data_IF_842291907458
#
_entry.id   IF_842291907458
#
_cell.length_a   1.000
_cell.length_b   1.000
_cell.length_c   1.000
_cell.angle_alpha   90.00
_cell.angle_beta   90.00
_cell.angle_gamma   90.00
#
_symmetry.space_group_name_H-M   'P 1'
#
loop_
_entity.id
_entity.type
_entity.pdbx_description
1 polymer ?
#
# COMPACT_ATOMS: atom_id res chain seq x y z
N UNK A 1 8.51 27.07 -10.50
CA UNK A 1 7.66 27.10 -9.71
C UNK A 1 7.14 25.68 -10.82
N UNK A 2 7.35 24.19 -10.02
CA UNK A 2 7.00 22.71 -10.37
C UNK A 2 5.56 22.57 -10.09
N UNK A 3 4.75 22.92 -11.61
CA UNK A 3 3.31 22.37 -11.55
C UNK A 3 3.24 20.81 -11.48
N UNK A 4 4.07 20.48 -10.20
CA UNK A 4 3.34 18.43 -10.05
C UNK A 4 2.33 18.87 -9.66
N UNK A 5 1.33 18.34 -11.14
CA UNK A 5 -0.20 18.15 -11.16
C UNK A 5 -0.91 17.47 -9.77
N UNK A 6 -1.26 17.66 -9.53
CA UNK A 6 -2.46 17.14 -8.40
C UNK A 6 -2.53 15.67 -8.07
N UNK A 7 -1.86 14.69 -8.83
CA UNK A 7 -1.67 13.11 -7.80
C UNK A 7 -1.60 13.70 -6.51
N UNK A 8 -2.78 13.37 -5.95
CA UNK A 8 -2.61 13.24 -4.33
C UNK A 8 -1.20 12.06 -3.85
N UNK A 9 -0.66 12.88 -3.21
CA UNK A 9 0.40 12.21 -2.54
C UNK A 9 -0.40 10.76 -1.72
N UNK A 10 0.62 9.65 -2.22
CA UNK A 10 -0.10 8.48 -1.73
C UNK A 10 -1.36 7.75 -2.74
N UNK A 11 -1.32 8.31 -4.13
CA UNK A 11 -1.87 7.33 -5.35
C UNK A 11 -1.52 5.86 -5.28
N UNK A 12 -0.25 6.07 -5.60
CA UNK A 12 0.61 4.49 -5.44
C UNK A 12 0.22 3.42 -4.34
N UNK A 13 0.22 4.37 -3.23
CA UNK A 13 -0.70 3.54 -2.01
C UNK A 13 -1.60 3.37 -2.05
N UNK A 14 -2.78 3.79 -3.13
CA UNK A 14 -4.13 3.43 -3.04
C UNK A 14 -3.86 2.19 -3.90
N UNK A 15 -3.28 2.44 -4.56
CA UNK A 15 -3.56 1.07 -6.28
C UNK A 15 -3.11 -0.10 -5.16
N UNK A 16 -1.87 -0.44 -4.39
CA UNK A 16 -1.46 -1.05 -4.01
C UNK A 16 -2.49 -1.72 -3.08
N UNK A 17 -3.24 -0.85 -2.28
CA UNK A 17 -4.15 -1.54 -1.15
C UNK A 17 -5.19 -2.02 -1.94
N UNK A 18 -5.70 -1.31 -3.25
CA UNK A 18 -6.78 -1.73 -3.91
C UNK A 18 -6.32 -3.09 -4.23
N UNK A 19 -5.31 -3.38 -5.01
CA UNK A 19 -4.64 -4.92 -5.53
C UNK A 19 -4.60 -5.43 -4.34
N UNK A 20 -4.14 -5.45 -3.59
CA UNK A 20 -4.77 -6.26 -2.08
C UNK A 20 -5.55 -6.76 -1.55
N UNK A 21 -6.45 -5.84 -1.68
CA UNK A 21 -7.97 -6.50 -1.17
C UNK A 21 -8.84 -7.24 -2.60
N UNK A 22 -8.25 -6.72 -4.24
CA UNK A 22 -8.40 -7.98 -4.52
C UNK A 22 -7.91 -9.13 -5.16
N UNK A 23 -7.29 -8.83 -4.33
CA UNK A 23 -6.21 -10.48 -4.46
C UNK A 23 -6.82 -11.21 -2.94
N UNK A 24 -7.42 -10.67 -2.05
CA UNK A 24 -7.88 -10.89 -0.88
C UNK A 24 -6.48 -11.56 0.04
N UNK A 25 -5.72 -11.58 -0.79
CA UNK A 25 -4.40 -11.85 -0.11
C UNK A 25 -3.59 -11.00 0.71
N UNK A 26 -3.83 -10.43 2.05
CA UNK A 26 -3.29 -9.42 2.27
C UNK A 26 -2.14 -9.93 3.41
N UNK A 27 -1.08 -10.83 2.85
CA UNK A 27 -0.01 -11.61 3.39
C UNK A 27 1.23 -10.66 3.51
N UNK A 28 2.37 -10.51 3.93
CA UNK A 28 3.82 -9.76 3.84
C UNK A 28 3.83 -10.22 2.92
N UNK A 29 4.17 -11.00 1.37
CA UNK A 29 4.62 -11.49 0.40
C UNK A 29 4.11 -10.45 -0.66
N UNK A 30 2.40 -10.29 -0.30
CA UNK A 30 1.48 -9.65 -1.33
C UNK A 30 1.78 -8.19 -1.03
N UNK A 31 2.24 -7.94 0.41
CA UNK A 31 2.55 -6.68 0.46
C UNK A 31 3.94 -6.00 0.08
N UNK A 32 4.77 -6.93 0.15
CA UNK A 32 6.15 -7.10 -0.45
C UNK A 32 5.56 -6.72 -2.02
N UNK A 33 5.08 -7.61 -3.03
CA UNK A 33 4.82 -7.64 -4.39
C UNK A 33 4.01 -6.11 -4.42
N UNK A 34 3.29 -6.11 -3.87
CA UNK A 34 2.16 -4.43 -3.99
C UNK A 34 3.38 -3.38 -4.04
N UNK A 35 4.20 -3.57 -3.17
CA UNK A 35 5.43 -2.75 -2.76
C UNK A 35 6.54 -2.20 -3.89
N UNK A 36 7.28 -3.34 -4.59
CA UNK A 36 7.32 -3.96 -5.47
C UNK A 36 7.33 -3.09 -6.99
N UNK A 37 5.55 -3.55 -6.59
CA UNK A 37 4.88 -3.17 -8.31
C UNK A 37 4.35 -1.91 -8.48
N UNK A 38 4.20 -1.32 -7.23
CA UNK A 38 4.05 0.07 -7.18
C UNK A 38 4.73 1.34 -6.93
N UNK A 39 6.02 1.25 -6.65
CA UNK A 39 6.93 1.60 -6.49
C UNK A 39 7.13 2.37 -4.81
N UNK A 40 6.43 1.45 -3.75
CA UNK A 40 5.95 2.29 -2.41
C UNK A 40 7.21 2.40 -2.12
N UNK A 41 7.45 3.61 -1.67
CA UNK A 41 8.78 3.78 -0.49
C UNK A 41 8.61 3.10 0.74
N UNK A 42 9.41 2.66 1.61
CA UNK A 42 9.61 2.00 2.69
C UNK A 42 8.93 2.29 4.02
N UNK A 43 8.72 3.36 3.61
CA UNK A 43 7.91 3.87 4.69
C UNK A 43 5.98 3.51 4.64
N UNK A 44 5.75 3.82 3.36
CA UNK A 44 4.22 2.66 2.73
C UNK A 44 3.99 1.54 2.81
N UNK A 45 5.16 0.76 2.45
CA UNK A 45 5.37 -0.84 3.33
C UNK A 45 5.25 -0.88 4.88
N UNK A 46 6.08 -0.17 5.22
CA UNK A 46 5.52 -0.02 6.99
C UNK A 46 4.15 0.02 7.32
N UNK A 47 3.71 1.15 6.62
CA UNK A 47 2.25 1.55 6.68
C UNK A 47 1.34 0.61 6.48
N UNK A 48 1.56 -0.52 5.73
CA UNK A 48 0.62 -0.88 5.13
C UNK A 48 0.83 -2.52 6.19
N UNK A 49 1.68 -2.99 6.46
CA UNK A 49 2.00 -3.84 7.07
C UNK A 49 1.32 -3.49 8.68
N UNK A 50 1.59 -2.50 9.24
CA UNK A 50 1.21 -2.22 10.27
C UNK A 50 -0.01 -1.84 10.37
N UNK A 51 -0.65 -1.12 9.51
CA UNK A 51 -2.51 -1.37 9.28
C UNK A 51 -2.68 -2.61 9.35
N UNK A 52 -2.46 -3.42 7.88
CA UNK A 52 -3.12 -5.16 8.31
C UNK A 52 -2.95 -5.82 9.74
N UNK A 53 -1.98 -5.14 10.47
CA UNK A 53 -1.61 -6.34 11.64
C UNK A 53 -2.42 -5.57 12.64
N UNK A 54 -3.01 -4.56 12.57
CA UNK A 54 -4.15 -3.56 13.22
C UNK A 54 -5.56 -4.37 13.25
N UNK A 55 -5.77 -4.62 11.84
CA UNK A 55 -7.37 -5.06 11.11
C UNK A 55 -7.18 -6.58 11.30
N UNK A 56 -6.28 -7.25 11.97
CA UNK A 56 -6.38 -8.75 12.11
C UNK A 56 -6.42 -8.54 13.39
N UNK A 57 -5.94 -8.08 14.32
CA UNK A 57 -6.60 -7.76 15.41
C UNK A 57 -7.63 -6.98 16.09
N UNK A 58 -8.63 -7.29 14.94
CA UNK A 58 -10.25 -6.34 15.50
C UNK A 58 -11.16 -7.38 15.01
N UNK A 59 -10.85 -8.49 14.13
CA UNK A 59 -11.78 -9.18 13.38
C UNK A 59 -11.79 -10.58 14.21
#
# INVERSE_FOLDING_TARGET
MSDHLLLPHGEDLRRAVLWLSEHHQHDIAAIEEASLRFDLSPLDEEFLIRHWLDSQRQS
#
